data_IF_245681527501
#
_entry.id   IF_245681527501
#
_cell.length_a   1.000
_cell.length_b   1.000
_cell.length_c   1.000
_cell.angle_alpha   90.00
_cell.angle_beta   90.00
_cell.angle_gamma   90.00
#
_symmetry.space_group_name_H-M   'P 1'
#
loop_
_entity.id
_entity.type
_entity.pdbx_description
1 polymer ?
#
# COMPACT_ATOMS: atom_id res chain seq x y z
N UNK A 1 -34.50 -31.05 -11.02
CA UNK A 1 -33.80 -31.68 -11.60
C UNK A 1 -32.67 -30.55 -12.21
N UNK A 2 -33.15 -29.43 -13.02
CA UNK A 2 -32.33 -28.52 -14.30
C UNK A 2 -31.49 -28.12 -13.44
N UNK A 3 -31.59 -27.27 -12.20
CA UNK A 3 -31.07 -25.92 -11.15
C UNK A 3 -29.81 -26.81 -11.03
N UNK A 4 -29.42 -27.72 -10.08
CA UNK A 4 -28.99 -28.49 -9.53
C UNK A 4 -27.80 -29.17 -10.72
N UNK A 5 -28.03 -29.00 -11.53
CA UNK A 5 -26.69 -29.58 -12.61
C UNK A 5 -26.25 -28.16 -12.92
N UNK A 6 -26.80 -27.02 -13.40
CA UNK A 6 -26.55 -25.67 -13.72
C UNK A 6 -25.35 -25.37 -12.57
N UNK A 7 -25.58 -25.26 -11.25
CA UNK A 7 -25.36 -25.03 -9.98
C UNK A 7 -24.04 -25.68 -10.16
N UNK A 8 -23.84 -26.90 -10.45
CA UNK A 8 -22.56 -27.90 -10.30
C UNK A 8 -21.81 -27.84 -11.23
N UNK A 9 -22.27 -27.34 -12.58
CA UNK A 9 -21.17 -27.35 -13.65
C UNK A 9 -20.70 -25.68 -13.00
N UNK A 10 -21.45 -25.11 -12.81
CA UNK A 10 -20.48 -23.48 -12.45
C UNK A 10 -19.61 -23.53 -11.30
N UNK A 11 -19.62 -24.59 -10.06
CA UNK A 11 -18.70 -25.07 -9.12
C UNK A 11 -17.86 -25.59 -9.35
N UNK A 12 -17.77 -26.40 -10.83
CA UNK A 12 -16.87 -27.27 -11.61
C UNK A 12 -15.88 -26.38 -11.83
N UNK A 13 -16.83 -25.44 -13.08
CA UNK A 13 -15.76 -24.54 -13.55
C UNK A 13 -14.73 -23.03 -12.63
N UNK A 14 -15.45 -22.97 -11.85
CA UNK A 14 -14.85 -22.70 -10.55
C UNK A 14 -13.54 -23.05 -9.75
N UNK A 15 -13.51 -23.94 -9.81
CA UNK A 15 -12.55 -24.85 -9.18
C UNK A 15 -11.73 -25.32 -10.41
N UNK A 16 -11.87 -25.53 -11.59
CA UNK A 16 -10.83 -25.76 -12.73
C UNK A 16 -10.13 -24.52 -12.80
N UNK A 17 -11.06 -23.43 -13.21
CA UNK A 17 -10.34 -22.23 -12.88
C UNK A 17 -8.78 -21.87 -11.78
N UNK A 18 -9.72 -21.87 -10.73
CA UNK A 18 -8.81 -22.53 -9.32
C UNK A 18 -7.37 -23.05 -9.56
N UNK A 19 -7.55 -24.05 -10.05
CA UNK A 19 -6.60 -25.07 -10.31
C UNK A 19 -5.53 -24.83 -11.01
N UNK A 20 -5.97 -24.10 -12.04
CA UNK A 20 -4.71 -23.44 -13.78
C UNK A 20 -4.48 -22.17 -13.13
N UNK A 21 -4.98 -21.34 -12.56
CA UNK A 21 -4.53 -20.19 -12.13
C UNK A 21 -3.67 -20.05 -10.56
N UNK A 22 -3.61 -21.00 -9.60
CA UNK A 22 -2.65 -21.29 -8.74
C UNK A 22 -1.49 -21.20 -9.02
N UNK A 23 -0.71 -21.75 -10.19
CA UNK A 23 0.51 -21.70 -10.10
C UNK A 23 1.25 -20.14 -10.16
N UNK A 24 0.31 -19.61 -10.64
CA UNK A 24 0.77 -18.27 -10.98
C UNK A 24 0.58 -17.12 -10.18
N UNK A 25 -0.36 -17.56 -9.03
CA UNK A 25 -0.78 -16.47 -8.45
C UNK A 25 0.36 -16.21 -7.13
N UNK A 26 0.85 -17.28 -7.07
CA UNK A 26 2.31 -17.34 -5.78
C UNK A 26 3.23 -16.42 -6.29
N UNK A 27 3.87 -16.92 -7.42
CA UNK A 27 4.54 -15.85 -8.15
C UNK A 27 4.80 -14.43 -8.06
N UNK A 28 3.06 -14.08 -8.35
CA UNK A 28 2.84 -12.48 -8.72
C UNK A 28 2.74 -12.10 -7.81
N UNK A 29 2.26 -12.91 -6.41
CA UNK A 29 2.08 -12.03 -5.23
C UNK A 29 3.59 -12.16 -4.56
N UNK A 30 4.64 -12.74 -4.23
CA UNK A 30 5.48 -12.54 -4.58
C UNK A 30 6.73 -11.16 -5.26
N UNK A 31 6.19 -11.34 -6.40
CA UNK A 31 7.12 -10.30 -6.66
C UNK A 31 6.18 -8.63 -6.38
N UNK A 32 4.87 -8.75 -6.28
CA UNK A 32 4.39 -7.94 -5.88
C UNK A 32 4.38 -7.55 -4.87
N UNK A 33 4.70 -8.21 -3.28
CA UNK A 33 5.40 -7.91 -2.08
C UNK A 33 6.71 -7.73 -2.21
N UNK A 34 7.39 -7.84 -3.13
CA UNK A 34 9.02 -7.72 -3.31
C UNK A 34 9.30 -6.23 -4.10
N UNK A 35 7.91 -6.04 -5.31
CA UNK A 35 7.81 -4.21 -5.81
C UNK A 35 7.71 -3.16 -4.43
N UNK A 36 6.50 -3.65 -3.71
CA UNK A 36 6.12 -2.67 -2.44
C UNK A 36 6.97 -2.26 -1.47
N UNK A 37 7.93 -4.03 -1.29
CA UNK A 37 9.02 -3.60 -0.60
C UNK A 37 10.05 -2.56 -0.73
N UNK A 38 10.53 -2.60 -2.05
CA UNK A 38 11.35 -1.27 -2.63
C UNK A 38 11.02 -0.15 -2.32
N UNK A 39 9.42 -0.02 -2.63
CA UNK A 39 9.10 1.51 -2.70
C UNK A 39 8.88 1.87 -1.59
N UNK A 40 8.87 0.94 -0.25
CA UNK A 40 8.67 1.45 0.77
C UNK A 40 10.24 1.56 1.65
N UNK A 41 11.00 0.79 1.21
CA UNK A 41 12.81 1.23 1.96
C UNK A 41 12.65 2.18 1.14
N UNK A 42 12.84 2.52 -0.31
CA UNK A 42 13.40 3.56 -1.13
C UNK A 42 12.78 5.30 -0.56
N UNK A 43 11.61 5.32 -0.36
CA UNK A 43 11.12 5.97 0.54
C UNK A 43 11.41 6.58 1.93
N UNK A 44 11.73 5.26 2.99
CA UNK A 44 11.85 5.87 4.15
C UNK A 44 13.40 5.75 3.97
N UNK A 45 14.03 5.11 3.59
CA UNK A 45 16.15 5.28 3.56
C UNK A 45 16.21 6.76 2.70
N UNK A 46 15.01 7.79 1.36
CA UNK A 46 15.47 9.23 1.23
C UNK A 46 14.96 10.16 1.45
N UNK A 47 14.06 9.96 2.48
CA UNK A 47 12.87 10.60 3.51
C UNK A 47 14.23 10.97 4.63
N UNK A 48 14.97 9.77 5.16
CA UNK A 48 15.64 10.45 6.17
C UNK A 48 16.84 10.65 5.41
N UNK A 49 17.47 10.15 4.49
CA UNK A 49 18.85 10.80 3.69
C UNK A 49 18.25 12.14 3.31
N UNK A 50 17.33 12.74 2.84
CA UNK A 50 17.06 14.40 2.56
C UNK A 50 16.99 15.04 3.81
N UNK A 51 16.60 14.20 5.06
CA UNK A 51 16.67 15.03 6.32
C UNK A 51 18.07 15.36 6.88
N UNK A 52 18.86 14.71 6.59
CA UNK A 52 20.32 15.04 7.15
C UNK A 52 21.04 15.53 6.13
N UNK A 53 20.03 16.00 4.78
CA UNK A 53 20.90 17.34 3.93
C UNK A 53 21.93 16.55 3.09
N UNK A 54 21.29 14.61 2.96
CA UNK A 54 22.81 14.00 2.02
C UNK A 54 21.94 14.36 0.91
N UNK A 55 21.00 13.93 0.41
CA UNK A 55 19.88 14.49 -0.76
C UNK A 55 18.98 15.32 -0.81
N UNK A 56 18.79 16.27 -1.74
CA UNK A 56 17.84 17.43 -2.07
C UNK A 56 16.39 17.01 -1.48
N UNK A 57 15.23 17.61 -1.58
CA UNK A 57 13.82 17.40 -1.08
C UNK A 57 13.57 16.21 -1.55
N UNK A 58 13.20 14.96 -0.69
CA UNK A 58 12.95 13.86 -1.17
C UNK A 58 12.05 13.03 -0.49
N UNK A 59 10.60 13.34 -0.58
CA UNK A 59 9.01 13.24 0.09
C UNK A 59 8.70 11.72 -0.69
N UNK A 60 8.23 10.99 -0.35
CA UNK A 60 7.10 10.08 -0.51
C UNK A 60 7.83 9.44 -2.03
N UNK A 61 6.90 8.41 -2.30
CA UNK A 61 7.17 7.60 -3.70
C UNK A 61 7.56 7.91 -4.89
N UNK A 62 6.87 9.15 -5.25
CA UNK A 62 6.97 9.82 -6.06
C UNK A 62 8.63 10.20 -6.52
N UNK A 63 9.12 10.81 -5.58
CA UNK A 63 10.73 11.37 -5.10
C UNK A 63 11.97 9.76 -5.47
N UNK A 64 10.69 8.96 -4.50
CA UNK A 64 11.89 7.47 -5.04
C UNK A 64 12.34 7.12 -6.29
N UNK A 65 10.71 7.24 -6.79
CA UNK A 65 10.69 7.29 -8.27
C UNK A 65 11.93 8.07 -9.10
N UNK A 66 11.69 9.55 -9.07
CA UNK A 66 12.87 10.51 -9.82
C UNK A 66 14.13 10.11 -9.60
N UNK A 67 14.26 10.09 -8.38
CA UNK A 67 15.98 9.00 -7.62
C UNK A 67 15.92 8.13 -8.44
N UNK A 68 15.77 6.98 -8.22
CA UNK A 68 15.47 5.53 -8.98
C UNK A 68 15.70 5.80 -10.54
N UNK A 69 15.00 6.54 -11.21
CA UNK A 69 15.29 7.06 -12.54
C UNK A 69 16.77 7.42 -13.26
N UNK A 70 17.21 8.14 -12.08
CA UNK A 70 18.54 9.42 -12.35
C UNK A 70 19.55 8.01 -12.16
N UNK A 71 19.57 6.85 -11.65
CA UNK A 71 20.15 5.60 -11.18
C UNK A 71 20.68 4.68 -12.67
N UNK A 72 21.65 4.01 -12.98
CA UNK A 72 22.34 3.50 -13.89
C UNK A 72 21.08 2.25 -14.14
N UNK A 73 20.38 2.26 -15.34
CA UNK A 73 19.35 1.26 -15.54
C UNK A 73 18.18 1.62 -15.11
N UNK A 74 17.70 2.52 -14.35
CA UNK A 74 16.98 3.31 -13.74
C UNK A 74 15.53 3.08 -14.28
N UNK A 75 15.22 3.64 -15.90
CA UNK A 75 14.41 3.19 -16.53
C UNK A 75 14.14 1.77 -16.52
N UNK A 76 14.74 0.32 -16.50
CA UNK A 76 13.98 -0.88 -16.59
C UNK A 76 13.69 -0.95 -15.15
N UNK A 77 14.62 -0.63 -14.19
CA UNK A 77 14.08 -1.00 -13.00
C UNK A 77 12.96 -0.74 -12.62
N UNK A 78 12.43 0.85 -12.97
CA UNK A 78 10.82 1.20 -12.66
C UNK A 78 10.08 0.68 -13.47
N UNK A 79 10.39 0.26 -14.80
CA UNK A 79 9.11 -0.42 -15.60
C UNK A 79 9.09 -1.89 -14.77
N UNK A 80 10.30 -2.87 -14.22
CA UNK A 80 9.84 -4.45 -13.30
C UNK A 80 9.76 -3.40 -12.15
N UNK A 81 9.67 -2.51 -11.38
CA UNK A 81 8.93 -2.12 -10.31
C UNK A 81 7.38 -1.81 -10.67
N UNK A 82 7.00 -1.40 -11.82
CA UNK A 82 5.81 -0.59 -12.34
C UNK A 82 4.61 -1.92 -12.29
N UNK A 83 5.98 -2.93 -12.97
CA UNK A 83 4.83 -4.42 -13.01
C UNK A 83 4.80 -5.11 -12.35
N UNK A 84 5.96 -4.94 -11.40
CA UNK A 84 5.65 -5.91 -9.63
C UNK A 84 4.34 -5.09 -8.59
N UNK A 85 4.11 -3.59 -8.80
CA UNK A 85 2.96 -2.70 -8.27
C UNK A 85 1.55 -3.42 -9.13
N UNK A 86 1.50 -3.45 -10.57
CA UNK A 86 0.45 -3.66 -10.83
C UNK A 86 -0.18 -5.26 -10.42
N UNK A 87 0.89 -5.87 -10.47
CA UNK A 87 0.76 -7.11 -10.24
C UNK A 87 0.10 -7.44 -8.68
N UNK A 88 0.68 -6.29 -7.58
CA UNK A 88 0.12 -6.63 -6.77
C UNK A 88 -1.46 -6.06 -6.07
N UNK A 89 -1.50 -4.61 -7.29
CA UNK A 89 -2.96 -4.12 -7.28
C UNK A 89 -3.85 -5.42 -7.96
N UNK A 90 -3.52 -6.25 -8.69
CA UNK A 90 -4.51 -7.04 -9.28
C UNK A 90 -4.51 -8.23 -7.94
N UNK A 91 -3.36 -8.38 -7.51
CA UNK A 91 -4.04 -9.60 -6.32
C UNK A 91 -5.13 -8.66 -5.36
N UNK A 92 -4.79 -7.68 -4.73
CA UNK A 92 -5.77 -7.01 -4.08
C UNK A 92 -7.08 -7.06 -4.20
N UNK A 93 -7.32 -6.89 -5.66
CA UNK A 93 -8.65 -6.73 -6.38
C UNK A 93 -9.39 -8.25 -6.22
N UNK A 94 -8.08 -8.79 -6.24
CA UNK A 94 -8.69 -10.26 -6.33
C UNK A 94 -9.32 -11.18 -5.25
N UNK A 95 -8.54 -10.72 -3.97
CA UNK A 95 -8.50 -10.68 -2.41
C UNK A 95 -10.11 -10.05 -2.01
N UNK A 96 -10.09 -8.64 -2.51
CA UNK A 96 -11.09 -8.36 -2.54
C UNK A 96 -12.98 -8.55 -2.46
N UNK A 97 -13.01 -9.42 -3.99
CA UNK A 97 -13.58 -9.45 -4.95
C UNK A 97 -13.93 -11.31 -4.60
N UNK A 98 -13.15 -12.42 -4.87
CA UNK A 98 -12.94 -13.30 -4.36
C UNK A 98 -13.07 -13.88 -3.30
N UNK A 99 -11.78 -13.25 -2.09
CA UNK A 99 -11.26 -13.85 -0.87
C UNK A 99 -11.11 -15.10 -1.21
N UNK A 100 -10.00 -15.23 -2.07
CA UNK A 100 -9.38 -16.30 -2.12
C UNK A 100 -8.44 -17.39 -1.17
N UNK A 101 -7.85 -16.93 -0.02
CA UNK A 101 -7.77 -16.98 1.11
C UNK A 101 -8.86 -17.60 2.57
N UNK A 102 -9.97 -16.86 2.28
CA UNK A 102 -11.16 -16.74 2.99
C UNK A 102 -10.75 -15.98 4.43
N UNK A 103 -10.01 -15.26 4.09
CA UNK A 103 -9.76 -14.20 5.10
C UNK A 103 -10.65 -13.33 5.63
N UNK A 104 -11.85 -12.89 4.61
CA UNK A 104 -12.94 -11.62 5.09
C UNK A 104 -13.39 -12.84 5.54
N UNK A 105 -13.79 -13.97 5.42
CA UNK A 105 -15.04 -14.86 5.66
C UNK A 105 -16.32 -14.01 6.56
N UNK A 106 -17.04 -13.54 4.87
CA UNK A 106 -18.09 -12.61 4.89
C UNK A 106 -17.84 -11.35 5.34
N UNK A 107 -16.94 -11.02 6.17
CA UNK A 107 -16.67 -9.41 6.69
C UNK A 107 -16.29 -8.52 5.49
N UNK A 108 -17.17 -7.43 5.25
CA UNK A 108 -16.41 -6.03 4.87
C UNK A 108 -15.46 -5.15 4.89
N UNK A 109 -14.86 -5.51 5.93
CA UNK A 109 -13.86 -4.44 6.11
C UNK A 109 -12.68 -5.10 5.78
N UNK A 110 -11.96 -6.17 5.59
CA UNK A 110 -11.18 -6.67 5.08
C UNK A 110 -11.25 -6.54 3.20
N UNK A 111 -12.55 -6.58 3.09
CA UNK A 111 -12.56 -6.50 1.56
C UNK A 111 -11.96 -4.72 0.80
N UNK A 112 -13.52 -4.15 1.70
CA UNK A 112 -12.89 -2.49 1.21
C UNK A 112 -10.97 -2.08 1.65
N UNK A 113 -9.91 -2.59 2.84
CA UNK A 113 -8.70 -2.85 3.01
C UNK A 113 -8.29 -2.82 1.51
N UNK A 114 -8.57 -4.16 1.22
CA UNK A 114 -7.95 -4.81 -0.31
C UNK A 114 -8.37 -3.60 -1.64
N UNK A 115 -9.60 -3.29 -1.52
CA UNK A 115 -10.02 -2.57 -2.38
C UNK A 115 -9.03 -1.07 -2.55
N UNK A 116 -9.11 -0.48 -1.37
CA UNK A 116 -8.23 0.50 -1.01
C UNK A 116 -6.77 0.20 -1.68
N UNK A 117 -6.55 -1.01 -1.63
CA UNK A 117 -5.06 -1.12 -1.54
C UNK A 117 -4.97 -1.61 -3.19
N UNK A 118 -5.46 -1.93 -3.38
CA UNK A 118 -5.72 -2.27 -5.06
C UNK A 118 -5.58 -0.69 -6.17
N UNK A 119 -6.27 0.00 -5.49
CA UNK A 119 -6.39 1.29 -5.77
C UNK A 119 -4.96 2.01 -5.53
N UNK A 120 -4.65 2.28 -4.52
CA UNK A 120 -3.28 3.03 -4.43
C UNK A 120 -2.58 2.14 -4.95
N UNK A 121 -1.69 0.99 -5.13
CA UNK A 121 -0.67 0.29 -5.66
C UNK A 121 -1.25 0.58 -7.32
N UNK A 122 -2.46 0.16 -7.64
CA UNK A 122 -2.44 0.96 -9.50
C UNK A 122 -2.17 1.97 -9.60
N UNK A 123 -2.40 3.01 -8.64
CA UNK A 123 -1.84 4.30 -8.87
C UNK A 123 -0.33 4.96 -8.80
N UNK A 124 0.52 4.03 -7.86
CA UNK A 124 1.80 3.68 -7.44
C UNK A 124 2.37 3.01 -9.39
N UNK A 125 1.75 2.23 -9.57
CA UNK A 125 2.14 1.47 -11.08
C UNK A 125 1.91 2.52 -12.14
N UNK A 126 0.76 3.07 -12.32
CA UNK A 126 0.95 4.24 -13.10
C UNK A 126 1.65 5.47 -13.01
N UNK A 127 2.01 5.72 -11.93
CA UNK A 127 2.91 7.18 -11.33
C UNK A 127 4.13 6.30 -11.86
N UNK A 128 5.25 4.51 -11.76
CA UNK A 128 6.28 4.66 -12.00
C UNK A 128 6.48 4.34 -13.30
N UNK A 129 5.26 4.09 -14.20
CA UNK A 129 5.05 4.29 -15.78
C UNK A 129 5.49 5.71 -16.20
N UNK A 130 4.67 6.47 -15.93
CA UNK A 130 4.68 7.80 -16.48
C UNK A 130 5.96 8.59 -15.66
N UNK A 131 6.93 8.12 -15.08
CA UNK A 131 8.31 8.62 -14.94
C UNK A 131 9.14 7.86 -15.86
N UNK A 132 8.98 6.51 -16.13
CA UNK A 132 9.85 6.05 -17.50
C UNK A 132 9.53 6.53 -18.44
N UNK A 133 7.95 7.05 -19.11
CA UNK A 133 7.85 7.21 -20.46
C UNK A 133 7.67 8.79 -20.25
N UNK A 134 7.09 9.63 -19.85
CA UNK A 134 6.86 11.15 -19.59
C UNK A 134 7.81 12.37 -19.13
N UNK A 135 8.89 11.10 -18.69
CA UNK A 135 9.95 12.25 -17.72
C UNK A 135 8.91 12.96 -16.76
N UNK A 136 7.99 12.31 -16.14
CA UNK A 136 7.48 13.69 -15.30
C UNK A 136 7.22 12.65 -13.72
N UNK A 137 7.43 13.24 -12.77
CA UNK A 137 7.57 12.77 -11.46
C UNK A 137 5.85 13.17 -10.84
N UNK A 138 5.22 12.61 -10.85
CA UNK A 138 3.89 12.80 -9.72
C UNK A 138 3.95 12.72 -8.88
N UNK A 139 3.69 14.27 -8.16
CA UNK A 139 3.62 14.02 -6.83
C UNK A 139 2.39 13.34 -6.32
N UNK A 140 2.78 12.81 -5.29
CA UNK A 140 1.13 12.12 -4.80
C UNK A 140 0.12 13.23 -4.33
N UNK A 141 0.79 13.99 -3.69
CA UNK A 141 -0.38 15.63 -2.89
C UNK A 141 -1.08 15.83 -4.03
N UNK A 142 -0.34 15.76 -5.48
CA UNK A 142 -1.18 16.57 -6.61
C UNK A 142 -2.15 15.94 -6.96
N UNK A 143 -1.92 14.04 -7.18
CA UNK A 143 -2.95 13.31 -7.55
C UNK A 143 -3.67 13.53 -6.50
N UNK A 144 -3.60 13.64 -4.76
CA UNK A 144 -4.53 13.19 -4.30
C UNK A 144 -6.03 14.45 -3.72
N UNK A 145 -4.92 16.02 -4.47
CA UNK A 145 -6.11 17.26 -4.65
C UNK A 145 -6.91 17.06 -5.59
N UNK A 146 -5.59 16.80 -6.39
CA UNK A 146 -6.96 16.60 -8.10
C UNK A 146 -8.10 15.36 -8.38
N UNK A 147 -7.99 14.54 -7.57
CA UNK A 147 -9.22 13.40 -6.84
C UNK A 147 -9.85 13.89 -6.00
N UNK A 148 -9.70 14.47 -5.16
CA UNK A 148 -10.69 15.03 -4.44
C UNK A 148 -11.89 16.22 -5.48
N UNK A 149 -10.97 17.12 -5.59
CA UNK A 149 -11.43 18.10 -6.68
C UNK A 149 -12.36 17.28 -7.62
N UNK A 150 -12.13 16.68 -8.30
CA UNK A 150 -12.90 16.12 -9.26
C UNK A 150 -14.03 15.23 -8.44
N UNK A 151 -13.98 14.46 -7.20
CA UNK A 151 -14.84 13.84 -6.74
C UNK A 151 -16.59 14.37 -6.00
N UNK A 152 -15.71 16.19 -5.59
CA UNK A 152 -16.27 16.87 -4.65
C UNK A 152 -17.15 17.65 -6.47
N UNK A 153 -16.79 17.96 -7.57
CA UNK A 153 -16.83 18.68 -8.58
C UNK A 153 -18.12 17.89 -9.67
N UNK A 154 -16.93 16.75 -9.93
CA UNK A 154 -18.07 15.72 -10.74
C UNK A 154 -18.99 14.63 -10.62
N UNK A 155 -18.81 14.52 -9.09
CA UNK A 155 -20.15 13.52 -8.02
C UNK A 155 -20.85 14.47 -7.74
N UNK A 156 -22.46 13.86 -7.83
CA UNK A 156 -23.22 14.25 -6.77
C UNK A 156 -23.07 13.71 -5.51
N UNK A 157 -23.03 14.79 -4.26
CA UNK A 157 -22.93 15.38 -2.70
C UNK A 157 -21.08 14.47 -3.03
N UNK A 158 -20.39 14.83 -3.76
CA UNK A 158 -18.98 14.47 -4.41
C UNK A 158 -18.31 14.69 -2.56
N UNK A 159 -18.92 15.58 -1.39
CA UNK A 159 -17.93 16.21 -0.75
C UNK A 159 -18.11 14.65 0.82
N UNK A 160 -19.73 14.85 0.41
CA UNK A 160 -20.21 13.43 1.53
C UNK A 160 -19.11 12.14 0.96
N UNK A 161 -19.30 12.03 -0.15
CA UNK A 161 -18.36 10.92 -0.75
C UNK A 161 -17.45 11.12 -0.40
N UNK A 162 -16.52 11.92 -0.19
CA UNK A 162 -15.04 12.07 0.09
C UNK A 162 -14.65 11.85 1.33
N UNK A 163 -15.75 12.49 2.36
CA UNK A 163 -15.95 12.48 4.02
C UNK A 163 -16.00 10.85 4.19
N UNK A 164 -16.71 10.46 3.57
CA UNK A 164 -17.10 8.72 3.49
C UNK A 164 -15.53 8.14 3.47
N UNK A 165 -15.07 8.10 2.51
CA UNK A 165 -13.56 7.60 1.80
C UNK A 165 -12.74 8.20 2.84
N UNK A 166 -12.31 9.11 3.89
CA UNK A 166 -11.92 9.62 4.45
C UNK A 166 -11.87 8.56 5.85
N UNK A 167 -13.29 8.90 6.04
CA UNK A 167 -13.79 7.99 7.24
C UNK A 167 -13.64 6.66 7.60
N UNK A 168 -13.29 6.01 5.98
CA UNK A 168 -12.91 4.50 5.44
C UNK A 168 -11.11 4.32 6.03
N UNK A 169 -10.37 5.35 5.45
CA UNK A 169 -8.67 5.50 5.59
C UNK A 169 -8.18 5.65 6.68
N UNK A 170 -9.50 6.82 7.53
CA UNK A 170 -9.11 6.77 8.64
C UNK A 170 -9.21 5.31 9.47
N UNK A 171 -10.41 4.44 9.74
CA UNK A 171 -10.76 3.44 10.16
C UNK A 171 -9.45 2.35 9.78
N UNK A 172 -9.19 2.07 8.56
CA UNK A 172 -8.27 1.35 7.73
C UNK A 172 -7.16 1.57 8.59
N UNK A 173 -6.29 3.21 8.53
CA UNK A 173 -5.36 3.17 9.19
C UNK A 173 -4.98 2.73 10.89
N UNK A 174 -6.25 3.05 11.79
CA UNK A 174 -6.63 2.43 13.22
C UNK A 174 -6.31 1.05 12.88
N UNK A 175 -6.95 0.60 12.29
CA UNK A 175 -6.74 -0.88 11.71
C UNK A 175 -5.29 -1.67 12.16
N UNK A 176 -4.51 -1.16 10.83
CA UNK A 176 -3.00 -1.22 10.67
C UNK A 176 -2.51 -0.71 12.33
N UNK A 177 -2.70 0.06 13.19
CA UNK A 177 -2.07 0.47 14.24
C UNK A 177 -1.98 -0.83 15.36
N UNK A 178 -3.08 -1.07 15.05
CA UNK A 178 -4.13 -1.81 15.77
C UNK A 178 -3.17 -3.50 15.67
N UNK A 179 -3.02 -3.76 14.42
CA UNK A 179 -2.64 -5.33 13.87
C UNK A 179 -0.96 -5.07 14.32
N UNK A 180 -0.07 -4.07 13.99
CA UNK A 180 0.96 -3.90 14.69
C UNK A 180 1.48 -3.78 16.40
N UNK A 181 0.09 -3.62 16.62
CA UNK A 181 0.67 -3.38 18.49
C UNK A 181 0.36 -4.78 18.55
N UNK A 182 -0.71 -5.60 17.91
CA UNK A 182 -0.89 -6.39 18.76
C UNK A 182 0.22 -7.95 18.10
N UNK A 183 1.16 -7.39 16.57
CA UNK A 183 1.86 -8.58 16.48
C UNK A 183 1.47 -9.64 15.97
N UNK A 184 0.40 -9.80 15.35
CA UNK A 184 -0.12 -11.32 14.80
C UNK A 184 0.06 -11.51 13.39
N UNK A 185 1.40 -11.88 13.34
CA UNK A 185 1.88 -11.97 12.14
C UNK A 185 2.12 -13.54 11.44
N UNK A 186 1.73 -14.53 12.79
CA UNK A 186 1.81 -15.89 12.41
C UNK A 186 1.55 -16.67 10.85
N UNK A 187 0.51 -15.77 10.86
CA UNK A 187 -0.60 -16.23 9.48
C UNK A 187 -0.01 -15.75 8.34
N UNK A 188 0.43 -14.59 7.92
CA UNK A 188 1.15 -14.17 6.78
C UNK A 188 2.74 -14.61 6.53
N UNK A 189 3.82 -14.66 7.74
CA UNK A 189 5.07 -15.21 7.48
C UNK A 189 5.41 -16.42 8.21
N UNK A 190 6.00 -17.45 7.38
CA UNK A 190 6.26 -18.68 8.09
C UNK A 190 7.67 -18.50 9.65
N UNK A 191 7.17 -18.72 10.30
CA UNK A 191 8.30 -17.84 10.99
C UNK A 191 9.08 -19.19 11.56
N UNK A 192 8.80 -20.73 11.43
CA UNK A 192 9.17 -21.69 11.28
C UNK A 192 10.97 -22.02 10.18
N UNK A 193 10.09 -21.33 9.08
CA UNK A 193 11.41 -20.83 8.39
C UNK A 193 12.07 -19.81 8.97
N UNK A 194 12.50 -19.27 9.83
CA UNK A 194 13.42 -18.38 9.88
C UNK A 194 14.02 -18.81 11.21
N UNK A 195 15.45 -18.62 11.50
CA UNK A 195 16.42 -18.92 12.66
C UNK A 195 15.72 -18.45 13.90
N UNK A 196 15.41 -19.46 14.95
CA UNK A 196 15.19 -18.64 16.04
C UNK A 196 15.66 -17.22 16.91
N UNK A 197 16.68 -17.04 17.08
CA UNK A 197 17.15 -15.82 17.31
C UNK A 197 16.74 -14.61 16.52
N UNK A 198 16.26 -15.21 15.27
CA UNK A 198 15.39 -13.94 14.66
C UNK A 198 14.48 -13.13 14.68
N UNK A 199 13.58 -14.24 15.47
CA UNK A 199 12.13 -13.91 15.63
C UNK A 199 11.45 -12.42 16.49
N UNK A 200 12.62 -12.53 17.39
CA UNK A 200 11.78 -10.98 17.98
C UNK A 200 12.49 -10.25 17.44
N UNK A 201 13.82 -10.03 16.29
CA UNK A 201 13.81 -8.71 15.51
C UNK A 201 12.95 -9.01 14.55
N UNK A 202 12.21 -9.77 13.89
CA UNK A 202 11.23 -9.38 12.85
C UNK A 202 10.20 -9.44 13.48
N UNK A 203 9.26 -9.83 14.96
CA UNK A 203 8.49 -8.62 15.03
C UNK A 203 8.87 -7.55 15.44
N UNK A 204 9.47 -7.03 16.41
CA UNK A 204 10.13 -5.51 16.48
C UNK A 204 10.16 -4.78 15.03
N UNK A 205 10.32 -5.36 13.50
CA UNK A 205 10.64 -4.32 12.66
C UNK A 205 9.27 -4.34 11.82
N UNK A 206 8.27 -5.74 12.07
CA UNK A 206 7.05 -5.83 11.45
C UNK A 206 6.35 -4.89 11.83
N UNK A 207 6.06 -5.11 13.63
CA UNK A 207 5.37 -3.97 14.31
C UNK A 207 5.71 -2.66 14.23
N UNK A 208 7.31 -2.49 14.35
CA UNK A 208 7.08 -0.62 14.10
C UNK A 208 6.69 -0.35 12.39
N UNK A 209 7.31 -0.94 11.46
CA UNK A 209 6.91 -0.44 9.81
C UNK A 209 5.24 -0.46 10.14
N UNK A 210 4.87 -1.62 10.71
CA UNK A 210 3.07 -1.18 10.19
C UNK A 210 2.54 -0.53 10.86
N UNK A 211 2.89 -0.06 12.10
CA UNK A 211 2.39 0.80 12.51
C UNK A 211 3.15 2.47 12.48
N UNK A 212 3.68 2.77 11.82
CA UNK A 212 4.28 3.78 10.98
C UNK A 212 3.53 4.00 9.66
N UNK A 213 2.88 3.05 9.17
CA UNK A 213 2.07 2.85 7.88
C UNK A 213 0.65 3.31 8.07
N UNK A 214 0.42 2.67 9.49
CA UNK A 214 -0.93 3.10 10.38
C UNK A 214 -0.73 4.60 10.12
N UNK A 215 0.06 5.23 10.51
CA UNK A 215 -0.25 6.29 11.22
C UNK A 215 0.29 7.13 10.00
N UNK A 216 0.79 7.19 8.45
CA UNK A 216 0.31 7.81 7.48
C UNK A 216 -0.69 7.39 7.08
N UNK A 217 -1.20 6.34 7.22
CA UNK A 217 -2.92 6.30 6.51
C UNK A 217 -3.76 6.44 7.10
N UNK A 218 -3.47 7.06 8.22
CA UNK A 218 -5.04 8.01 9.32
C UNK A 218 -4.45 9.17 9.07
N UNK A 219 -3.20 9.85 9.05
CA UNK A 219 -3.20 10.51 8.40
C UNK A 219 -3.98 11.44 7.16
N UNK A 220 -3.30 11.13 6.24
CA UNK A 220 -3.89 10.91 4.88
C UNK A 220 -6.03 10.65 5.06
N UNK A 221 -6.43 9.98 5.71
CA UNK A 221 -7.52 10.14 5.70
C UNK A 221 -8.00 11.29 6.70
N UNK A 222 -7.59 11.35 7.96
CA UNK A 222 -7.74 12.94 8.52
C UNK A 222 -7.90 13.91 7.22
N UNK A 223 -6.61 14.02 6.70
CA UNK A 223 -6.87 15.37 5.69
C UNK A 223 -7.84 15.52 4.62
N UNK A 224 -8.46 13.95 4.71
CA UNK A 224 -9.64 13.63 2.81
C UNK A 224 -10.66 13.88 4.26
N UNK A 225 -11.09 13.81 5.40
CA UNK A 225 -11.86 14.25 5.89
C UNK A 225 -12.43 15.66 5.90
N UNK A 226 -11.09 16.19 6.14
CA UNK A 226 -10.71 17.76 6.32
C UNK A 226 -11.45 18.59 4.71
N UNK A 227 -10.48 18.14 3.69
CA UNK A 227 -10.72 18.36 2.88
C UNK A 227 -12.81 18.60 2.52
N UNK A 228 -12.88 17.41 2.63
CA UNK A 228 -14.47 17.19 2.92
C UNK A 228 -15.26 17.81 3.49
N UNK A 229 -15.40 18.13 5.12
CA UNK A 229 -15.80 19.38 5.71
C UNK A 229 -15.93 20.96 5.20
N UNK A 230 -14.21 21.21 4.54
CA UNK A 230 -13.90 22.60 4.52
C UNK A 230 -14.45 22.99 2.75
N UNK A 231 -14.98 21.67 1.90
CA UNK A 231 -15.06 22.05 0.46
C UNK A 231 -14.00 22.08 -0.37
N UNK A 232 -12.29 22.17 0.52
CA UNK A 232 -11.76 22.93 -0.27
C UNK A 232 -10.11 21.21 -0.61
N UNK A 233 -10.39 20.76 -1.71
CA UNK A 233 -9.53 20.15 -2.11
C UNK A 233 -8.40 20.03 -2.31
N UNK A 234 -7.44 21.39 -1.55
CA UNK A 234 -6.19 21.62 -1.28
C UNK A 234 -5.67 21.33 -0.15
N UNK A 235 -6.73 20.87 0.80
CA UNK A 235 -6.63 20.58 2.07
C UNK A 235 -5.86 18.53 2.35
N UNK A 236 -6.68 17.68 0.93
CA UNK A 236 -6.19 16.71 0.66
C UNK A 236 -5.16 16.21 0.17
N UNK A 237 -4.02 15.35 1.14
CA UNK A 237 -2.77 15.26 1.16
C UNK A 237 -2.63 13.52 0.89
N UNK A 238 -1.33 13.14 0.03
CA UNK A 238 -0.69 12.01 0.32
C UNK A 238 -0.13 11.49 0.94
N UNK A 239 1.08 10.59 0.61
CA UNK A 239 2.08 10.09 1.44
C UNK A 239 2.78 11.49 1.81
N UNK A 240 3.24 12.22 0.87
CA UNK A 240 4.22 13.41 0.86
C UNK A 240 3.94 14.21 1.62
N UNK A 241 2.71 14.83 1.60
CA UNK A 241 2.07 15.64 2.58
C UNK A 241 1.81 15.52 3.97
N UNK A 242 1.92 14.17 3.78
CA UNK A 242 1.80 13.38 5.47
C UNK A 242 3.15 13.75 6.18
N UNK A 243 4.29 13.15 5.29
CA UNK A 243 5.99 13.58 5.83
C UNK A 243 6.01 14.98 6.07
N UNK A 244 5.43 15.75 5.24
CA UNK A 244 5.66 16.85 5.68
C UNK A 244 5.23 17.80 6.81
N UNK A 245 3.92 17.58 6.70
CA UNK A 245 2.77 17.60 7.97
C UNK A 245 3.42 17.50 9.46
N UNK A 246 4.07 15.96 9.18
CA UNK A 246 5.17 15.18 10.56
C UNK A 246 6.56 16.42 10.59
N UNK A 247 6.87 16.73 9.86
CA UNK A 247 8.23 17.90 9.86
C UNK A 247 7.72 19.07 10.13
N UNK A 248 6.88 19.39 10.21
CA UNK A 248 5.94 21.08 10.32
C UNK A 248 5.46 21.21 11.96
N UNK A 249 5.68 19.96 12.85
CA UNK A 249 5.59 19.72 13.83
C UNK A 249 6.65 20.65 15.16
N UNK A 250 6.55 20.84 16.52
CA UNK A 250 7.89 21.24 17.44
C UNK A 250 8.30 20.07 17.29
N UNK A 251 8.22 18.93 17.38
CA UNK A 251 8.99 17.95 17.02
C UNK A 251 9.11 17.54 15.48
N UNK A 252 9.22 18.08 14.91
CA UNK A 252 9.51 17.37 13.55
C UNK A 252 9.84 16.68 12.74
N UNK A 253 11.27 16.89 12.85
CA UNK A 253 12.86 16.12 12.47
C UNK A 253 12.46 14.73 13.06
N UNK A 254 12.28 14.15 14.17
CA UNK A 254 12.41 13.37 15.06
C UNK A 254 11.17 12.30 14.92
N UNK A 255 10.18 13.09 14.61
CA UNK A 255 8.82 12.06 13.92
C UNK A 255 9.18 11.90 12.74
N UNK A 256 9.63 12.65 11.90
CA UNK A 256 9.80 12.38 10.79
C UNK A 256 10.53 11.29 10.21
N UNK A 257 11.79 11.41 10.87
CA UNK A 257 12.86 10.43 11.10
C UNK A 257 12.55 9.01 11.72
N UNK A 258 11.46 9.05 12.63
CA UNK A 258 10.97 8.05 13.02
C UNK A 258 9.92 7.03 12.01
N UNK A 259 9.20 8.39 11.46
CA UNK A 259 8.07 7.41 10.92
C UNK A 259 8.67 7.01 8.94
N UNK A 260 9.93 7.93 8.66
CA UNK A 260 10.23 7.13 7.85
C UNK A 260 11.10 6.02 7.85
N UNK A 261 11.83 5.52 8.71
CA UNK A 261 12.55 4.45 9.62
C UNK A 261 11.08 3.17 9.76
N UNK A 262 10.21 3.35 9.95
CA UNK A 262 9.44 2.98 10.30
C UNK A 262 9.08 2.19 8.84
N UNK A 263 8.81 3.13 7.89
CA UNK A 263 8.19 3.31 6.60
C UNK A 263 9.38 2.43 5.68
N UNK A 264 10.21 2.12 6.18
CA UNK A 264 11.53 1.25 5.64
C UNK A 264 11.60 -0.20 6.14
N UNK A 265 11.38 -0.07 7.75
CA UNK A 265 11.27 -0.99 7.90
C UNK A 265 9.62 -1.96 7.76
N UNK A 266 8.32 -1.37 7.36
CA UNK A 266 7.25 -2.00 6.64
C UNK A 266 7.85 -2.36 4.84
N UNK A 267 8.51 -1.64 4.95
CA UNK A 267 9.50 -2.13 3.21
C UNK A 267 10.27 -3.74 3.54
N UNK A 268 10.79 -3.47 4.47
CA UNK A 268 11.61 -5.14 4.68
C UNK A 268 10.64 -5.85 5.68
N UNK A 269 9.52 -5.45 6.22
CA UNK A 269 8.62 -6.92 6.50
C UNK A 269 8.20 -7.41 5.19
N UNK A 270 7.50 -6.39 4.32
CA UNK A 270 7.35 -6.94 2.99
C UNK A 270 8.12 -7.69 2.04
N UNK A 271 9.52 -7.55 2.34
CA UNK A 271 10.26 -7.98 1.51
C UNK A 271 10.66 -9.43 2.10
N UNK A 272 10.43 -9.78 3.59
CA UNK A 272 10.15 -11.24 4.20
C UNK A 272 8.95 -11.71 3.62
N UNK A 273 7.61 -11.12 3.59
CA UNK A 273 6.79 -11.87 2.94
C UNK A 273 6.84 -12.27 1.38
N UNK A 274 7.51 -11.62 0.50
CA UNK A 274 7.65 -11.60 -0.41
C UNK A 274 8.66 -12.92 -0.43
N UNK A 275 9.70 -13.02 0.08
CA UNK A 275 10.52 -14.55 0.51
C UNK A 275 10.32 -15.44 1.27
N UNK A 276 9.20 -15.03 2.17
CA UNK A 276 8.81 -16.40 3.70
C UNK A 276 7.67 -16.18 3.77
N UNK A 277 6.52 -15.75 2.87
CA UNK A 277 5.57 -15.54 3.03
C UNK A 277 4.63 -16.47 2.93
N UNK A 278 2.93 -16.69 3.59
CA UNK A 278 2.55 -17.84 3.11
C UNK A 278 1.17 -17.78 2.34
N UNK A 279 1.11 -18.20 1.13
CA UNK A 279 0.29 -18.05 0.00
C UNK A 279 -0.71 -18.89 0.11
N UNK A 280 -1.77 -18.95 0.79
CA UNK A 280 -2.57 -20.10 0.86
C UNK A 280 -3.80 -19.83 -0.10
N UNK A 281 -3.62 -20.61 -1.38
CA UNK A 281 -5.34 -20.28 -2.19
C UNK A 281 -6.56 -21.70 -1.89
N UNK A 282 -6.67 -21.54 -0.77
CA UNK A 282 -7.83 -22.80 -0.45
C UNK A 282 -9.46 -22.75 -1.58
#
# INVERSE_FOLDING_TARGET
MSNDNAVVGVVRRVDTAKREIRPWVEPAARIGHGAKAVVFILTGFLTVAAHLGIVGDVDGPGAAFAAMRRAPLGKVMLATLGIGLLYYAAWELCRALGDPEREARGKVLPRVEWLIGAVVFGFLSVAAFRVVFAREAMRGDDTAKTWASRVMTDIPFGGMVLGLVGALVIIGGAILIRRGWRADFDRTIDMTALPPHSWTATYAIARFGIVARGVVVLMIGFFLTVAAWTHDPSEAIGIEGALRTLERQPSGPWLLAAVALGLASYGIYELLIAWRGRFYIN
#
